data_IF_162381900295
#
_entry.id   IF_162381900295
#
_cell.length_a   1.000
_cell.length_b   1.000
_cell.length_c   1.000
_cell.angle_alpha   90.00
_cell.angle_beta   90.00
_cell.angle_gamma   90.00
#
_symmetry.space_group_name_H-M   'P 1'
#
loop_
_entity.id
_entity.type
_entity.pdbx_description
1 polymer ?
#
# COMPACT_ATOMS: atom_id res chain seq x y z
N UNK A 1 18.11 5.69 -10.93
CA UNK A 1 16.64 6.02 -10.33
C UNK A 1 16.70 7.42 -9.05
N UNK A 2 16.47 8.15 -8.67
CA UNK A 2 16.11 9.05 -7.85
C UNK A 2 16.64 8.99 -6.41
N UNK A 3 17.68 9.48 -5.53
CA UNK A 3 17.72 8.96 -4.02
C UNK A 3 16.64 9.61 -3.46
N UNK A 4 15.95 9.52 -2.32
CA UNK A 4 14.95 10.05 -1.69
C UNK A 4 15.41 11.37 -0.99
N UNK A 5 15.13 13.13 -0.65
CA UNK A 5 15.49 14.10 -0.51
C UNK A 5 16.46 13.59 0.68
N UNK A 6 17.24 13.74 0.62
CA UNK A 6 18.75 13.73 1.86
C UNK A 6 19.14 12.64 1.59
N UNK A 7 18.96 11.54 0.90
CA UNK A 7 20.00 10.68 0.40
C UNK A 7 21.31 10.76 -0.35
N UNK A 8 22.14 10.28 -0.33
CA UNK A 8 23.36 10.47 -1.33
C UNK A 8 23.41 9.50 -2.25
N UNK A 9 23.48 9.95 -3.54
CA UNK A 9 23.54 9.22 -4.54
C UNK A 9 24.60 7.75 -4.61
N UNK A 10 24.53 7.07 -5.80
CA UNK A 10 25.56 5.85 -5.87
C UNK A 10 26.71 6.59 -6.35
N UNK A 11 26.96 7.59 -6.83
CA UNK A 11 28.48 8.30 -7.11
C UNK A 11 29.16 9.14 -5.77
N UNK A 12 28.03 9.71 -5.34
CA UNK A 12 28.94 10.33 -4.04
C UNK A 12 28.46 9.63 -3.35
N UNK A 13 28.01 8.57 -2.64
CA UNK A 13 29.06 7.34 -2.22
C UNK A 13 30.22 6.90 -2.47
N UNK A 14 30.50 6.26 -3.55
CA UNK A 14 31.74 5.61 -4.05
C UNK A 14 33.02 7.00 -3.90
N UNK A 15 32.40 8.17 -4.16
CA UNK A 15 33.02 9.07 -3.83
C UNK A 15 33.60 9.56 -2.23
N UNK A 16 32.97 9.35 -1.45
CA UNK A 16 32.72 9.06 -0.17
C UNK A 16 33.80 8.04 0.51
N UNK A 17 33.19 7.15 -0.13
CA UNK A 17 34.27 5.93 0.25
C UNK A 17 35.69 5.59 -0.63
N UNK A 18 35.90 6.34 -1.49
CA UNK A 18 36.87 6.32 -1.87
C UNK A 18 38.26 8.03 -0.97
N UNK A 19 37.31 8.75 -0.60
CA UNK A 19 38.27 9.36 0.35
C UNK A 19 38.83 8.42 1.26
N UNK A 20 37.58 8.13 1.75
CA UNK A 20 37.84 7.14 3.26
C UNK A 20 38.31 6.07 3.18
N UNK A 21 38.63 5.26 1.71
CA UNK A 21 39.80 4.54 1.89
C UNK A 21 40.85 4.84 1.58
N UNK A 22 41.56 6.18 1.50
CA UNK A 22 42.96 7.19 1.42
C UNK A 22 42.98 7.69 2.27
N UNK A 23 42.29 7.42 3.62
CA UNK A 23 42.60 7.70 5.37
C UNK A 23 42.17 9.11 5.46
N UNK A 24 41.11 9.58 5.06
CA UNK A 24 40.45 10.89 5.30
C UNK A 24 39.72 10.65 6.29
N UNK A 25 39.88 11.48 7.47
CA UNK A 25 38.78 11.99 8.06
C UNK A 25 37.60 12.39 8.40
N UNK A 26 36.34 11.96 8.95
CA UNK A 26 34.79 12.38 8.61
C UNK A 26 35.24 13.96 8.30
N UNK A 27 35.49 14.50 8.83
CA UNK A 27 35.43 15.89 9.01
C UNK A 27 36.19 16.88 7.51
N UNK A 28 37.13 16.15 7.15
CA UNK A 28 37.98 16.33 5.75
C UNK A 28 37.31 16.17 4.81
N UNK A 29 36.44 14.91 4.97
CA UNK A 29 35.51 14.34 4.04
C UNK A 29 34.29 15.39 3.71
N UNK A 30 33.76 15.55 5.17
CA UNK A 30 32.69 16.94 5.25
C UNK A 30 33.14 18.27 4.54
N UNK A 31 34.51 18.80 4.69
CA UNK A 31 34.85 19.47 4.36
C UNK A 31 35.19 19.62 2.49
N UNK A 32 35.79 18.38 2.28
CA UNK A 32 35.69 18.08 0.78
C UNK A 32 34.29 18.11 0.04
N UNK A 33 33.10 17.83 0.98
CA UNK A 33 31.88 17.23 -0.08
C UNK A 33 30.70 18.20 0.09
N UNK A 34 30.69 18.60 1.57
CA UNK A 34 29.47 19.02 1.78
C UNK A 34 28.94 18.60 2.59
N UNK A 35 28.82 17.17 2.32
CA UNK A 35 27.48 16.13 2.93
C UNK A 35 27.70 16.51 4.24
N UNK A 36 26.60 15.83 5.20
CA UNK A 36 26.48 15.55 6.25
C UNK A 36 27.09 15.01 7.42
N UNK A 37 27.73 14.85 8.61
CA UNK A 37 28.18 13.66 9.51
C UNK A 37 27.59 12.42 9.08
N UNK A 38 26.57 12.35 9.57
CA UNK A 38 25.74 11.42 9.17
C UNK A 38 25.62 10.78 8.21
N UNK A 39 25.81 10.83 6.46
CA UNK A 39 25.23 10.41 5.49
C UNK A 39 26.70 9.85 5.45
N UNK A 40 27.85 10.51 5.55
CA UNK A 40 29.06 10.33 5.44
C UNK A 40 29.89 8.69 6.08
N UNK A 41 29.44 8.85 7.60
CA UNK A 41 28.93 7.49 7.86
C UNK A 41 28.53 6.60 7.26
N UNK A 42 27.41 7.02 7.04
CA UNK A 42 26.42 5.95 6.59
C UNK A 42 26.48 5.25 5.27
N UNK A 43 27.65 6.11 4.13
CA UNK A 43 28.17 6.05 3.17
C UNK A 43 29.51 5.37 3.22
N UNK A 44 30.04 5.62 4.06
CA UNK A 44 31.78 5.02 4.57
C UNK A 44 31.22 3.87 4.56
N UNK A 45 30.66 3.30 5.64
CA UNK A 45 30.30 1.66 6.29
C UNK A 45 28.95 1.14 5.65
N UNK A 46 28.14 1.90 4.95
CA UNK A 46 26.95 1.23 3.89
C UNK A 46 27.72 0.68 2.56
N UNK A 47 26.64 -0.21 1.67
CA UNK A 47 26.78 -0.76 0.62
C UNK A 47 26.75 0.58 -0.42
N UNK A 48 27.36 0.87 -1.30
CA UNK A 48 27.90 1.52 -2.29
C UNK A 48 26.14 1.93 -3.19
N UNK A 49 25.51 0.55 -3.63
CA UNK A 49 24.12 1.06 -3.82
C UNK A 49 23.40 1.21 -2.92
N UNK A 50 22.55 1.75 -2.97
CA UNK A 50 21.25 2.32 -2.00
C UNK A 50 20.18 1.04 -1.98
N UNK A 51 20.22 0.27 -1.14
CA UNK A 51 19.16 -0.89 -0.88
C UNK A 51 17.63 -0.24 -0.64
N UNK A 52 16.89 -0.97 -1.17
CA UNK A 52 15.67 -0.48 -1.34
C UNK A 52 15.31 -1.06 0.37
N UNK A 53 14.80 -0.14 0.93
CA UNK A 53 14.24 -0.44 2.65
C UNK A 53 12.82 -1.78 1.84
N UNK A 54 12.71 -3.09 2.33
CA UNK A 54 11.63 -3.83 2.31
C UNK A 54 10.64 -2.81 2.98
N UNK A 55 9.96 -2.47 2.14
CA UNK A 55 8.21 -1.62 2.91
C UNK A 55 7.82 -3.22 3.43
N UNK A 56 7.92 -3.45 4.55
CA UNK A 56 7.14 -4.60 5.15
C UNK A 56 5.64 -4.33 4.46
N UNK A 57 5.36 -4.66 3.60
CA UNK A 57 4.06 -4.86 2.78
C UNK A 57 3.19 -5.76 3.55
N UNK A 58 2.00 -4.35 4.73
CA UNK A 58 1.27 -5.24 5.45
C UNK A 58 0.74 -6.53 5.08
N UNK A 59 1.33 -8.07 5.37
CA UNK A 59 0.72 -9.34 4.99
C UNK A 59 -0.34 -9.44 5.12
N UNK A 60 -1.59 -9.20 4.19
CA UNK A 60 -2.74 -9.44 4.51
C UNK A 60 -3.07 -10.54 5.73
N UNK A 61 -4.17 -10.17 6.38
CA UNK A 61 -4.37 -10.33 8.07
C UNK A 61 -5.11 -12.04 7.07
N UNK A 62 -6.04 -11.81 6.04
CA UNK A 62 -6.64 -12.83 5.33
C UNK A 62 -5.50 -14.11 4.45
N UNK A 63 -5.55 -15.55 5.06
CA UNK A 63 -4.80 -16.00 4.24
C UNK A 63 -5.28 -16.49 3.02
N UNK A 64 -4.55 -17.70 2.25
CA UNK A 64 -4.89 -17.95 0.87
C UNK A 64 -5.97 -18.90 0.68
N UNK A 65 -5.94 -19.78 1.69
CA UNK A 65 -7.40 -20.96 2.14
C UNK A 65 -8.44 -19.65 2.62
N UNK A 66 -8.41 -18.94 3.69
CA UNK A 66 -9.15 -18.42 4.00
C UNK A 66 -9.71 -17.32 2.32
N UNK A 67 -9.03 -16.95 1.94
CA UNK A 67 -9.53 -16.06 0.63
C UNK A 67 -10.21 -17.30 -0.50
N UNK A 68 -9.73 -18.32 -0.78
CA UNK A 68 -10.44 -18.89 -1.37
C UNK A 68 -11.93 -19.01 -0.71
N UNK A 69 -12.36 -19.44 0.16
CA UNK A 69 -13.50 -19.82 0.75
C UNK A 69 -14.34 -18.50 0.73
N UNK A 70 -13.66 -17.40 0.96
CA UNK A 70 -14.44 -15.77 0.79
C UNK A 70 -14.80 -15.66 -0.57
N UNK A 71 -14.16 -16.23 -1.49
CA UNK A 71 -14.18 -16.31 -2.73
C UNK A 71 -15.14 -16.77 -3.57
N UNK A 72 -15.10 -18.07 -2.78
CA UNK A 72 -16.60 -19.36 -3.12
C UNK A 72 -18.00 -18.86 -2.48
N UNK A 73 -17.73 -17.88 -1.09
CA UNK A 73 -18.95 -17.21 -0.37
C UNK A 73 -19.50 -16.09 -1.63
N UNK A 74 -18.30 -15.56 -1.34
CA UNK A 74 -18.85 -14.59 -2.86
C UNK A 74 -19.76 -14.78 -3.84
N UNK A 75 -19.63 -15.86 -4.18
CA UNK A 75 -19.89 -16.33 -5.83
C UNK A 75 -21.32 -17.00 -5.43
N UNK A 76 -21.48 -17.07 -3.80
CA UNK A 76 -22.74 -18.43 -3.59
C UNK A 76 -24.07 -17.75 -3.91
N UNK A 77 -24.21 -16.55 -4.19
CA UNK A 77 -25.36 -16.21 -4.32
C UNK A 77 -25.66 -14.19 -3.84
N UNK A 78 -26.64 -13.93 -3.34
CA UNK A 78 -27.01 -12.89 -2.91
C UNK A 78 -25.94 -11.48 -2.17
N UNK A 79 -25.09 -12.29 -2.13
CA UNK A 79 -23.79 -11.49 -0.62
C UNK A 79 -23.26 -10.64 -1.36
N UNK A 80 -23.22 -10.12 -2.73
CA UNK A 80 -22.58 -8.87 -3.00
C UNK A 80 -23.27 -7.71 -2.85
N UNK A 81 -24.20 -7.34 -2.73
CA UNK A 81 -25.07 -6.80 -1.71
C UNK A 81 -24.86 -6.47 -0.01
N UNK A 82 -24.06 -6.86 0.31
CA UNK A 82 -24.28 -6.84 1.63
C UNK A 82 -23.09 -5.99 2.12
N UNK A 83 -23.54 -4.71 2.68
CA UNK A 83 -22.56 -4.02 3.06
C UNK A 83 -20.96 -4.21 3.72
N UNK A 84 -20.00 -3.92 3.62
CA UNK A 84 -18.74 -4.13 3.74
C UNK A 84 -18.60 -4.17 5.33
N UNK A 85 -19.64 -3.05 6.63
CA UNK A 85 -19.54 -3.24 7.80
C UNK A 85 -20.45 -4.34 8.57
N UNK A 86 -21.06 -4.76 7.68
CA UNK A 86 -22.26 -5.52 7.96
C UNK A 86 -21.31 -7.43 7.56
N UNK A 87 -20.65 -7.36 6.93
CA UNK A 87 -20.04 -8.34 6.60
C UNK A 87 -19.67 -9.73 7.03
N UNK A 88 -19.02 -9.01 8.48
CA UNK A 88 -18.55 -10.33 9.52
C UNK A 88 -19.66 -11.58 9.57
N UNK A 89 -20.44 -10.41 10.13
CA UNK A 89 -21.90 -11.00 10.59
C UNK A 89 -22.89 -12.10 9.80
N UNK A 90 -22.75 -11.89 8.72
CA UNK A 90 -22.78 -13.54 7.85
C UNK A 90 -21.98 -14.44 7.08
N UNK A 91 -20.95 -13.83 7.25
CA UNK A 91 -19.84 -14.55 7.07
C UNK A 91 -19.50 -15.77 7.68
N UNK A 92 -19.01 -16.98 7.25
CA UNK A 92 -19.05 -18.41 7.99
C UNK A 92 -17.92 -18.63 8.64
N UNK A 93 -17.43 -19.08 10.00
CA UNK A 93 -16.21 -19.13 10.56
C UNK A 93 -15.35 -20.28 9.72
N UNK A 94 -14.12 -19.56 9.66
CA UNK A 94 -13.69 -18.40 10.52
C UNK A 94 -13.87 -17.32 10.09
N UNK A 95 -14.38 -16.77 8.70
CA UNK A 95 -14.36 -15.66 7.90
C UNK A 95 -14.53 -14.60 8.80
N UNK A 96 -15.77 -14.69 10.12
CA UNK A 96 -16.19 -14.01 10.78
C UNK A 96 -15.43 -13.30 12.00
N UNK A 97 -14.60 -13.90 11.92
CA UNK A 97 -13.35 -13.00 13.14
C UNK A 97 -12.68 -11.95 12.51
N UNK A 98 -12.50 -11.94 11.27
CA UNK A 98 -11.70 -10.88 10.70
C UNK A 98 -12.66 -9.64 10.50
N UNK A 99 -11.37 -8.32 11.05
CA UNK A 99 -12.38 -6.98 10.96
C UNK A 99 -12.69 -6.66 9.23
N UNK A 100 -13.38 -5.54 9.18
CA UNK A 100 -13.92 -4.87 8.31
C UNK A 100 -12.64 -4.75 7.57
N UNK A 101 -11.55 -4.16 7.95
CA UNK A 101 -10.60 -3.60 6.65
C UNK A 101 -9.41 -4.74 6.07
N UNK A 102 -10.01 -5.79 6.88
CA UNK A 102 -9.15 -6.86 6.38
C UNK A 102 -9.68 -7.43 5.33
N UNK A 103 -11.41 -7.80 5.79
CA UNK A 103 -12.31 -8.30 4.60
C UNK A 103 -12.01 -7.47 3.23
N UNK A 104 -12.41 -6.20 3.32
CA UNK A 104 -12.59 -5.29 2.31
C UNK A 104 -11.17 -5.22 1.53
N UNK A 105 -9.73 -5.48 1.97
CA UNK A 105 -8.61 -5.65 1.52
C UNK A 105 -8.64 -7.19 0.86
N UNK A 106 -8.91 -8.37 1.32
CA UNK A 106 -9.34 -9.44 0.85
C UNK A 106 -10.30 -9.52 -0.51
N UNK A 107 -11.05 -8.07 -0.45
CA UNK A 107 -12.33 -8.15 -1.27
C UNK A 107 -11.94 -7.30 -2.61
N UNK A 108 -10.77 -6.45 -2.58
CA UNK A 108 -9.92 -5.32 -3.26
C UNK A 108 -9.09 -6.79 -4.40
N UNK A 109 -8.05 -7.65 -3.77
CA UNK A 109 -7.42 -8.26 -3.99
C UNK A 109 -7.84 -9.60 -4.61
N UNK A 110 -9.23 -10.00 -4.70
CA UNK A 110 -10.17 -10.84 -5.47
C UNK A 110 -10.60 -10.19 -6.63
N UNK A 111 -10.32 -8.54 -6.97
CA UNK A 111 -10.75 -7.92 -7.90
C UNK A 111 -12.57 -7.45 -7.77
N UNK A 112 -12.83 -7.47 -6.65
CA UNK A 112 -14.17 -6.92 -6.26
C UNK A 112 -13.84 -5.09 -5.86
N UNK A 113 -14.32 -4.74 -6.10
CA UNK A 113 -14.87 -3.69 -4.70
C UNK A 113 -16.08 -3.43 -4.14
N UNK A 114 -15.54 -2.80 -2.91
CA UNK A 114 -17.31 -2.60 -2.27
C UNK A 114 -18.07 -1.00 -2.63
N UNK A 115 -18.70 -1.34 -3.67
CA UNK A 115 -19.69 -0.08 -4.49
C UNK A 115 -20.70 -0.60 -3.77
N UNK A 116 -21.57 -0.03 -2.73
CA UNK A 116 -22.89 0.11 -2.42
C UNK A 116 -23.64 1.09 -4.44
N UNK A 117 -23.88 0.50 -4.71
CA UNK A 117 -24.73 0.79 -6.01
C UNK A 117 -25.91 1.53 -5.23
N UNK A 118 -26.25 3.01 -5.06
CA UNK A 118 -27.24 3.34 -4.36
C UNK A 118 -28.78 2.54 -5.47
N UNK A 119 -29.76 1.96 -4.92
CA UNK A 119 -31.18 1.40 -5.57
C UNK A 119 -31.45 3.00 -6.42
N UNK A 120 -31.87 2.82 -7.85
CA UNK A 120 -32.05 4.10 -8.69
C UNK A 120 -33.93 3.90 -7.92
N UNK A 121 -34.14 4.63 -7.45
CA UNK A 121 -35.44 5.30 -6.74
C UNK A 121 -36.46 4.98 -8.09
N UNK A 122 -37.01 4.79 -8.15
CA UNK A 122 -37.72 4.56 -9.81
C UNK A 122 -38.85 6.29 -9.81
N UNK A 123 -38.95 6.68 -10.29
CA UNK A 123 -39.04 8.33 -10.78
C UNK A 123 -40.79 8.20 -10.83
N UNK A 124 -41.11 9.04 -9.87
CA UNK A 124 -42.86 8.80 -9.34
C UNK A 124 -43.15 9.63 -11.02
N UNK A 125 -44.77 9.26 -10.90
CA UNK A 125 -45.50 9.45 -12.01
C UNK A 125 -45.38 11.02 -12.65
N UNK A 126 -45.41 12.13 -11.66
CA UNK A 126 -45.04 12.96 -11.74
C UNK A 126 -43.37 13.56 -12.59
N UNK A 127 -42.24 13.17 -11.57
CA UNK A 127 -41.27 13.25 -12.16
C UNK A 127 -41.05 12.46 -13.57
N UNK A 128 -42.06 12.40 -13.81
CA UNK A 128 -41.71 11.64 -15.60
C UNK A 128 -42.52 12.58 -16.52
N UNK A 129 -43.37 13.19 -16.10
CA UNK A 129 -44.32 13.85 -16.71
C UNK A 129 -43.47 15.27 -16.99
N UNK A 130 -42.84 15.70 -16.11
CA UNK A 130 -41.29 17.41 -15.80
C UNK A 130 -40.77 16.66 -16.67
N UNK A 131 -40.29 15.74 -17.07
CA UNK A 131 -39.42 15.42 -18.00
C UNK A 131 -39.36 15.09 -19.49
N UNK A 132 -40.96 15.34 -19.84
CA UNK A 132 -41.35 15.06 -20.99
C UNK A 132 -41.62 16.53 -21.43
N UNK A 133 -41.97 17.63 -20.98
CA UNK A 133 -41.80 18.86 -20.86
C UNK A 133 -40.71 19.16 -21.12
N UNK A 134 -39.55 19.16 -21.32
CA UNK A 134 -38.36 19.70 -21.36
C UNK A 134 -37.51 19.19 -23.06
#
# INVERSE_FOLDING_TARGET
KRPKRGDLSRDERLRVKALHSIGHTYEEIRQHTGFSTRQIQTAANGLVTPQKHRQHHNKLAIKTPERQQFKQWLQSGRNRYIPIVTLPYHLPPPLNSHGEVALNRALQELGGRSVIRPRRIPLTREQKLARKDW
#
